data_IF_516374701846
#
_entry.id   IF_516374701846
#
_cell.length_a   1.000
_cell.length_b   1.000
_cell.length_c   1.000
_cell.angle_alpha   90.00
_cell.angle_beta   90.00
_cell.angle_gamma   90.00
#
_symmetry.space_group_name_H-M   'P 1'
#
loop_
_entity.id
_entity.type
_entity.pdbx_description
1 polymer ?
#
# COMPACT_ATOMS: atom_id res chain seq x y z
N UNK A 1 -22.43 -30.65 -24.80
CA UNK A 1 -21.78 -30.94 -23.49
C UNK A 1 -20.86 -30.08 -23.20
N UNK A 2 -21.45 -28.95 -22.00
CA UNK A 2 -20.42 -27.75 -21.72
C UNK A 2 -19.40 -28.68 -21.09
N UNK A 3 -18.61 -28.21 -21.34
CA UNK A 3 -17.15 -28.62 -20.99
C UNK A 3 -16.91 -27.49 -19.58
N UNK A 4 -16.97 -28.20 -18.18
CA UNK A 4 -17.02 -27.79 -17.00
C UNK A 4 -15.65 -26.71 -16.82
N UNK A 5 -15.69 -25.53 -17.72
CA UNK A 5 -14.26 -24.82 -17.09
C UNK A 5 -13.44 -24.58 -16.13
N UNK A 6 -12.63 -25.47 -15.59
CA UNK A 6 -11.63 -25.80 -14.99
C UNK A 6 -10.78 -24.85 -14.84
N UNK A 7 -11.13 -24.02 -13.16
CA UNK A 7 -9.92 -22.91 -13.36
C UNK A 7 -8.87 -23.26 -12.32
N UNK A 8 -8.70 -24.44 -11.97
CA UNK A 8 -7.72 -24.73 -11.15
C UNK A 8 -7.27 -25.88 -11.42
N UNK A 9 -5.75 -26.35 -11.42
CA UNK A 9 -5.39 -27.95 -11.83
C UNK A 9 -4.18 -28.25 -10.41
N UNK A 10 -4.66 -29.48 -10.02
CA UNK A 10 -3.51 -30.09 -9.19
C UNK A 10 -2.25 -30.08 -9.67
N UNK A 11 -1.07 -29.49 -9.15
CA UNK A 11 0.20 -29.53 -9.91
C UNK A 11 1.13 -30.52 -8.95
N UNK A 12 0.62 -30.80 -7.76
CA UNK A 12 1.89 -31.56 -6.55
C UNK A 12 0.98 -32.29 -5.81
N UNK A 13 0.72 -33.50 -5.68
CA UNK A 13 0.16 -34.55 -5.26
C UNK A 13 -0.11 -33.99 -3.69
N UNK A 14 -0.82 -34.34 -2.59
CA UNK A 14 -0.83 -34.02 -1.35
C UNK A 14 0.55 -35.56 -0.64
N UNK A 15 1.21 -35.08 0.28
CA UNK A 15 1.94 -35.64 0.76
C UNK A 15 1.87 -35.98 2.34
N UNK A 16 1.86 -37.61 2.78
CA UNK A 16 1.64 -37.95 4.11
C UNK A 16 2.71 -37.45 4.79
N UNK A 17 2.37 -37.32 6.00
CA UNK A 17 3.56 -36.93 7.47
C UNK A 17 4.84 -37.98 7.60
N UNK A 18 5.89 -37.10 7.62
CA UNK A 18 7.17 -37.92 7.57
C UNK A 18 7.78 -36.93 8.46
N UNK A 19 8.93 -37.82 9.52
CA UNK A 19 10.21 -37.21 10.01
C UNK A 19 9.98 -35.78 10.56
N UNK A 20 8.53 -35.37 11.78
CA UNK A 20 8.78 -34.51 12.47
C UNK A 20 7.75 -33.21 11.23
N UNK A 21 7.42 -33.36 10.01
CA UNK A 21 7.17 -32.88 9.34
C UNK A 21 5.74 -33.08 8.99
N UNK A 22 3.88 -32.42 9.30
CA UNK A 22 3.10 -32.49 9.03
C UNK A 22 2.97 -32.94 7.76
N UNK A 23 1.87 -34.11 7.06
CA UNK A 23 0.86 -33.60 6.21
C UNK A 23 1.14 -32.58 5.54
N UNK A 24 0.66 -32.43 4.14
CA UNK A 24 0.89 -31.55 3.40
C UNK A 24 -0.80 -31.91 2.30
N UNK A 25 -1.90 -30.71 2.09
CA UNK A 25 -2.91 -31.24 0.99
C UNK A 25 -1.46 -30.95 -0.52
N UNK A 26 -2.72 -31.26 -1.86
CA UNK A 26 -2.33 -31.17 -2.86
C UNK A 26 -2.04 -29.71 -3.21
N UNK A 27 -1.48 -29.38 -4.33
CA UNK A 27 -1.24 -27.88 -4.62
C UNK A 27 -1.36 -27.61 -5.91
N UNK A 28 -2.88 -26.69 -5.69
CA UNK A 28 -3.49 -26.14 -7.13
C UNK A 28 -3.04 -24.54 -8.12
N UNK A 29 -2.73 -24.82 -8.64
CA UNK A 29 -2.58 -23.88 -9.78
C UNK A 29 -3.73 -23.24 -10.24
N UNK A 30 -3.76 -21.69 -10.81
CA UNK A 30 -4.33 -21.53 -11.80
C UNK A 30 -3.99 -22.16 -13.03
N UNK A 31 -5.18 -21.84 -14.15
CA UNK A 31 -4.82 -22.42 -15.36
C UNK A 31 -3.61 -21.09 -16.01
N UNK A 32 -3.87 -20.48 -15.49
CA UNK A 32 -3.06 -19.36 -15.88
C UNK A 32 -1.53 -19.50 -15.78
N UNK A 33 -1.20 -20.08 -14.51
CA UNK A 33 -0.26 -20.85 -14.17
C UNK A 33 0.54 -22.32 -14.24
N UNK A 34 -0.22 -22.71 -14.78
CA UNK A 34 -0.38 -24.50 -14.77
C UNK A 34 1.15 -24.72 -14.32
N UNK A 35 2.00 -24.90 -15.77
CA UNK A 35 3.21 -24.77 -16.17
C UNK A 35 4.41 -24.23 -15.56
N UNK A 36 3.83 -22.95 -14.18
CA UNK A 36 4.65 -21.95 -13.93
C UNK A 36 4.56 -20.24 -14.11
N UNK A 37 4.51 -19.55 -13.04
CA UNK A 37 4.29 -18.34 -13.27
C UNK A 37 4.73 -17.30 -14.92
N UNK A 38 3.45 -16.87 -15.60
CA UNK A 38 3.78 -15.86 -16.91
C UNK A 38 5.30 -15.38 -16.42
N UNK A 39 5.96 -14.91 -17.70
CA UNK A 39 7.00 -13.88 -17.79
C UNK A 39 6.70 -12.62 -16.92
N UNK A 40 7.68 -11.97 -16.28
CA UNK A 40 6.98 -10.62 -16.34
C UNK A 40 6.50 -9.66 -17.24
N UNK A 41 5.38 -8.62 -17.33
CA UNK A 41 5.35 -8.05 -18.30
C UNK A 41 6.26 -6.90 -18.61
N UNK A 42 6.93 -6.89 -20.00
CA UNK A 42 7.34 -6.05 -20.63
C UNK A 42 7.54 -4.52 -20.29
N UNK A 43 8.20 -3.70 -19.69
CA UNK A 43 8.62 -2.39 -18.90
C UNK A 43 8.05 -2.31 -17.82
N UNK A 44 6.92 -3.65 -17.16
CA UNK A 44 6.58 -3.70 -15.77
C UNK A 44 7.91 -3.74 -14.51
N UNK A 45 8.05 -3.38 -13.94
CA UNK A 45 9.87 -3.91 -13.24
C UNK A 45 9.61 -2.99 -11.80
N UNK A 46 8.50 -2.46 -11.37
CA UNK A 46 8.00 -1.95 -9.79
C UNK A 46 6.39 -1.84 -9.85
N UNK A 47 5.91 -1.34 -8.71
CA UNK A 47 4.73 -1.08 -8.43
C UNK A 47 4.20 0.01 -8.86
N UNK A 48 5.27 0.99 -9.38
CA UNK A 48 5.32 2.41 -9.62
C UNK A 48 4.97 2.25 -11.19
N UNK A 49 5.23 1.37 -11.97
CA UNK A 49 5.54 1.10 -13.35
C UNK A 49 3.90 0.72 -13.48
N UNK A 50 3.35 -0.16 -12.72
CA UNK A 50 1.71 -0.31 -12.88
C UNK A 50 0.76 0.79 -12.39
N UNK A 51 1.10 1.42 -11.60
CA UNK A 51 0.36 2.30 -11.39
C UNK A 51 0.15 3.84 -12.25
N UNK A 52 1.64 4.10 -12.60
CA UNK A 52 2.22 4.85 -13.86
C UNK A 52 1.34 4.51 -14.98
N UNK A 53 1.13 3.22 -15.72
CA UNK A 53 0.73 2.65 -16.69
C UNK A 53 -1.00 3.04 -16.74
N UNK A 54 -1.56 2.63 -15.53
CA UNK A 54 -2.95 2.98 -15.46
C UNK A 54 -3.42 4.24 -15.22
N UNK A 55 -2.46 5.15 -15.09
CA UNK A 55 -2.54 6.08 -15.07
C UNK A 55 -3.03 7.02 -16.85
N UNK A 56 -1.30 6.94 -17.62
CA UNK A 56 -1.42 6.65 -18.95
C UNK A 56 -2.44 5.89 -19.40
N UNK A 57 -2.79 5.24 -19.30
CA UNK A 57 -3.90 4.62 -20.16
C UNK A 57 -5.64 4.55 -19.60
N UNK A 58 -5.95 5.26 -18.31
CA UNK A 58 -7.03 5.32 -18.01
C UNK A 58 -7.19 6.79 -17.64
N UNK A 59 -6.67 7.99 -17.63
CA UNK A 59 -6.09 9.06 -16.97
C UNK A 59 -7.76 9.26 -16.38
N UNK A 60 -8.97 9.70 -16.97
CA UNK A 60 -10.57 10.00 -16.65
C UNK A 60 -10.97 9.22 -15.88
N UNK A 61 -10.99 7.41 -15.79
CA UNK A 61 -11.59 7.00 -14.51
C UNK A 61 -11.35 7.19 -13.31
N UNK A 62 -12.40 6.64 -12.60
CA UNK A 62 -12.73 7.05 -11.44
C UNK A 62 -11.27 6.07 -10.84
N UNK A 63 -10.62 6.46 -9.48
CA UNK A 63 -9.70 5.63 -8.82
C UNK A 63 -9.91 5.37 -7.44
N UNK A 64 -10.09 6.68 -6.78
CA UNK A 64 -10.20 7.01 -5.26
C UNK A 64 -11.30 7.37 -5.06
N UNK A 65 -12.55 6.73 -4.24
CA UNK A 65 -13.86 7.51 -4.02
C UNK A 65 -13.62 7.58 -2.12
N UNK A 66 -14.47 8.78 -1.68
CA UNK A 66 -14.65 9.07 -0.70
C UNK A 66 -15.66 9.26 -0.07
N UNK A 67 -16.83 8.97 1.05
CA UNK A 67 -17.52 9.56 1.38
C UNK A 67 -17.62 10.84 2.34
N UNK A 68 -18.19 12.08 1.13
CA UNK A 68 -18.38 13.60 1.46
C UNK A 68 -19.71 13.86 2.15
N UNK A 69 -19.80 14.44 2.65
CA UNK A 69 -21.76 15.25 2.54
C UNK A 69 -21.47 16.37 1.74
N UNK A 70 -22.54 16.32 0.78
CA UNK A 70 -22.60 17.26 -0.41
C UNK A 70 -23.97 17.63 0.08
N UNK A 71 -24.06 19.07 0.07
CA UNK A 71 -25.56 19.36 0.30
C UNK A 71 -26.33 18.72 1.40
N UNK A 72 -26.21 18.22 2.26
CA UNK A 72 -26.43 17.64 3.64
C UNK A 72 -26.60 15.79 3.07
N UNK A 73 -26.46 15.47 1.94
CA UNK A 73 -26.58 14.06 1.94
C UNK A 73 -25.20 13.46 1.59
N UNK A 74 -24.61 12.21 2.21
CA UNK A 74 -23.14 11.47 1.71
C UNK A 74 -23.68 10.78 0.08
N UNK A 75 -22.45 11.62 -0.07
CA UNK A 75 -22.00 11.00 -1.36
C UNK A 75 -20.71 10.83 -1.66
N UNK A 76 -20.52 10.16 -2.32
CA UNK A 76 -19.14 9.51 -3.02
C UNK A 76 -18.79 10.41 -4.28
N UNK A 77 -17.62 10.85 -3.42
CA UNK A 77 -16.40 12.29 -4.55
C UNK A 77 -15.48 11.16 -4.73
N UNK A 78 -15.44 11.21 -6.25
CA UNK A 78 -14.62 10.67 -6.97
C UNK A 78 -13.46 11.45 -7.10
N UNK A 79 -12.00 10.77 -7.03
CA UNK A 79 -10.73 11.61 -7.42
C UNK A 79 -10.04 10.38 -9.27
N UNK A 80 -10.04 10.80 -10.48
CA UNK A 80 -9.38 10.36 -11.30
C UNK A 80 -8.36 10.17 -10.90
N UNK A 81 -7.75 9.11 -12.12
CA UNK A 81 -6.42 8.33 -11.72
C UNK A 81 -5.12 9.60 -12.18
N UNK A 82 -5.54 10.38 -12.41
CA UNK A 82 -4.63 11.54 -13.50
C UNK A 82 -4.50 12.77 -11.94
N UNK A 83 -5.58 13.40 -11.34
CA UNK A 83 -6.41 14.03 -10.06
C UNK A 83 -4.92 13.04 -9.53
N UNK A 84 -4.73 12.00 -8.94
CA UNK A 84 -4.10 11.18 -7.66
C UNK A 84 -2.75 11.17 -8.23
N UNK A 85 -2.12 10.54 -9.76
CA UNK A 85 -1.28 10.94 -9.78
C UNK A 85 -0.50 12.77 -9.64
N UNK A 86 -1.18 13.50 -10.20
CA UNK A 86 -0.80 14.98 -9.52
C UNK A 86 -0.03 14.95 -8.32
N UNK A 87 -1.20 14.60 -7.85
CA UNK A 87 -1.16 14.45 -6.10
C UNK A 87 0.30 13.56 -5.28
N UNK A 88 0.19 12.52 -6.45
CA UNK A 88 1.18 11.90 -5.58
C UNK A 88 3.01 12.55 -6.11
N UNK A 89 2.49 12.70 -7.12
CA UNK A 89 4.23 13.38 -7.54
C UNK A 89 4.60 14.53 -6.88
N UNK A 90 3.32 15.36 -6.36
CA UNK A 90 3.09 16.81 -5.72
C UNK A 90 4.06 15.95 -4.13
N UNK A 91 3.67 15.00 -3.82
CA UNK A 91 3.33 14.07 -2.16
C UNK A 91 4.69 14.41 -2.39
N UNK A 92 5.47 12.99 -3.34
CA UNK A 92 6.79 12.62 -3.61
C UNK A 92 7.91 13.97 -3.43
N UNK A 93 7.61 14.57 -4.53
CA UNK A 93 8.47 15.88 -4.30
C UNK A 93 8.61 16.75 -3.22
N UNK A 94 8.01 17.03 -2.38
CA UNK A 94 7.81 17.01 -0.65
C UNK A 94 8.82 16.23 -0.05
N UNK A 95 8.26 14.94 -0.26
CA UNK A 95 9.54 14.08 0.34
C UNK A 95 10.85 14.41 0.20
N UNK A 96 11.19 14.01 -1.14
CA UNK A 96 12.33 14.58 -1.59
C UNK A 96 13.36 16.03 -0.97
N UNK A 97 12.19 17.33 -1.32
CA UNK A 97 12.27 18.34 -0.39
C UNK A 97 12.59 18.17 1.21
N UNK A 98 12.04 17.80 1.82
CA UNK A 98 12.76 17.32 3.29
C UNK A 98 13.96 16.02 3.67
N UNK A 99 14.53 15.96 2.41
CA UNK A 99 15.67 15.38 2.49
C UNK A 99 15.49 13.58 2.48
N UNK A 100 14.38 13.35 2.09
CA UNK A 100 14.50 11.30 2.09
C UNK A 100 14.81 11.29 1.03
N UNK A 101 15.58 9.84 0.81
CA UNK A 101 16.39 9.69 -0.27
C UNK A 101 15.41 8.32 -0.46
N UNK A 102 15.90 7.38 -1.92
CA UNK A 102 15.63 6.45 -2.07
C UNK A 102 16.30 5.10 -1.07
N UNK A 103 15.11 4.20 -1.36
CA UNK A 103 15.80 3.49 0.13
C UNK A 103 15.14 3.84 1.50
N UNK A 104 14.89 4.30 1.59
CA UNK A 104 14.38 5.21 3.33
C UNK A 104 13.10 4.85 3.44
N UNK A 105 12.60 5.01 4.80
CA UNK A 105 11.62 3.45 4.97
C UNK A 105 10.26 4.97 5.32
N UNK A 106 9.33 4.56 5.13
CA UNK A 106 8.45 6.08 5.29
C UNK A 106 7.09 5.32 6.00
N UNK A 107 6.69 5.77 7.39
CA UNK A 107 5.54 4.99 8.35
C UNK A 107 4.22 5.66 7.07
N UNK A 108 3.08 4.78 7.40
CA UNK A 108 1.71 5.20 7.12
C UNK A 108 1.26 4.81 8.20
N UNK A 109 0.09 5.72 9.52
CA UNK A 109 -0.48 5.45 10.08
C UNK A 109 -1.77 6.12 10.39
N UNK A 110 -2.57 5.37 10.05
CA UNK A 110 -4.54 5.41 9.63
C UNK A 110 -4.95 4.73 9.20
N UNK A 111 -6.23 5.15 9.45
CA UNK A 111 -7.26 3.94 8.74
C UNK A 111 -7.38 4.62 6.66
N UNK A 112 -8.01 3.32 6.50
CA UNK A 112 -7.98 3.11 5.30
C UNK A 112 -8.67 4.11 4.60
N UNK A 113 -8.02 4.99 3.94
CA UNK A 113 -8.61 6.53 3.08
C UNK A 113 -7.68 6.68 1.63
N UNK A 114 -8.74 7.49 1.03
CA UNK A 114 -7.78 7.82 -0.10
C UNK A 114 -5.93 8.50 0.18
N UNK A 115 -6.00 9.40 1.44
CA UNK A 115 -4.65 9.34 1.76
C UNK A 115 -3.69 8.86 2.01
N UNK A 116 -4.25 7.63 2.25
CA UNK A 116 -3.15 6.30 2.07
C UNK A 116 -2.58 6.07 1.08
N UNK A 117 -3.45 5.71 0.33
CA UNK A 117 -3.19 4.99 -1.12
C UNK A 117 -2.35 6.25 -1.32
N UNK A 118 -2.40 7.45 -1.79
CA UNK A 118 -1.97 8.55 -2.01
C UNK A 118 -0.39 8.35 -1.40
N UNK A 119 -0.17 8.28 -0.29
CA UNK A 119 1.29 8.18 0.24
C UNK A 119 1.81 6.98 -0.21
N UNK A 120 1.30 5.87 -0.40
CA UNK A 120 1.74 4.49 -0.53
C UNK A 120 2.34 4.82 -2.04
N UNK A 121 1.67 5.29 -2.76
CA UNK A 121 1.95 5.16 -4.33
C UNK A 121 3.32 6.08 -4.40
N UNK A 122 3.00 7.81 -3.50
CA UNK A 122 3.97 8.36 -3.10
C UNK A 122 5.56 7.53 -2.96
N UNK A 123 5.25 6.73 -1.96
CA UNK A 123 6.71 6.09 -1.67
C UNK A 123 7.24 5.39 -2.58
N UNK A 124 5.85 4.60 -4.07
CA UNK A 124 6.53 3.53 -4.62
C UNK A 124 7.06 4.32 -6.13
N UNK A 125 6.72 5.87 -6.28
CA UNK A 125 7.21 6.99 -7.35
C UNK A 125 8.75 7.22 -6.89
N UNK A 126 9.17 7.46 -5.82
CA UNK A 126 10.39 7.51 -5.31
C UNK A 126 10.89 6.26 -4.17
N UNK A 127 10.72 5.25 -4.57
CA UNK A 127 11.16 4.28 -4.23
C UNK A 127 11.50 4.06 -2.80
N UNK A 128 10.89 4.50 -1.92
CA UNK A 128 10.39 4.50 -0.58
C UNK A 128 9.90 3.25 -0.13
N UNK A 129 10.22 2.80 0.83
CA UNK A 129 9.59 1.43 1.62
C UNK A 129 8.58 1.92 2.27
N UNK A 130 7.46 1.73 1.91
CA UNK A 130 6.11 1.96 2.95
C UNK A 130 6.32 0.70 3.94
N UNK A 131 6.05 1.68 5.02
CA UNK A 131 5.70 0.49 6.51
C UNK A 131 4.67 1.01 7.26
N UNK A 132 3.25 0.44 6.88
CA UNK A 132 1.65 0.49 7.40
C UNK A 132 1.73 -0.05 8.97
N UNK A 133 1.31 1.11 9.54
CA UNK A 133 0.75 1.36 10.39
C UNK A 133 -0.73 1.10 11.32
N UNK A 134 -1.13 0.19 12.11
CA UNK A 134 -2.47 -0.04 12.74
C UNK A 134 -2.29 -0.01 13.99
N UNK A 135 -3.54 0.21 14.40
CA UNK A 135 -3.88 0.25 16.44
C UNK A 135 -4.21 -1.34 16.82
N UNK A 136 -4.80 -2.05 15.22
CA UNK A 136 -5.13 -3.18 15.74
C UNK A 136 -3.91 -3.98 15.89
N UNK A 137 -2.44 -3.95 15.76
CA UNK A 137 -1.03 -4.36 16.30
C UNK A 137 -0.82 -4.64 17.76
N UNK A 138 -1.57 -4.08 18.33
CA UNK A 138 -1.55 -4.13 19.97
C UNK A 138 -1.00 -2.74 20.60
N UNK A 139 -1.07 -2.87 21.80
CA UNK A 139 0.32 -1.85 22.89
C UNK A 139 1.45 -1.84 22.47
N UNK A 140 2.25 -0.37 22.26
CA UNK A 140 3.82 -0.60 21.52
C UNK A 140 4.43 -0.93 20.64
N UNK A 141 3.00 -1.63 19.84
CA UNK A 141 3.46 -2.39 18.46
C UNK A 141 4.06 -1.25 16.94
N UNK A 142 3.38 -0.28 17.59
CA UNK A 142 3.69 0.67 16.62
C UNK A 142 5.58 1.80 16.87
N UNK A 143 5.50 1.64 18.35
CA UNK A 143 6.62 2.06 18.76
C UNK A 143 7.57 1.43 18.09
N UNK A 144 7.54 -0.24 18.24
CA UNK A 144 8.64 -1.17 18.08
C UNK A 144 8.57 -1.21 16.23
N UNK A 145 7.65 -0.90 15.70
CA UNK A 145 7.76 -1.27 14.37
C UNK A 145 8.52 0.14 13.70
N UNK A 146 8.45 0.97 14.17
CA UNK A 146 8.87 2.60 14.00
C UNK A 146 10.42 2.34 14.16
N UNK A 147 10.93 2.01 15.52
CA UNK A 147 12.43 1.97 15.99
C UNK A 147 13.21 0.42 15.04
N UNK A 148 12.27 -0.73 14.84
CA UNK A 148 12.52 -1.77 13.91
C UNK A 148 12.89 -1.40 12.43
N UNK A 149 12.24 -0.87 11.88
CA UNK A 149 12.12 -0.50 10.63
C UNK A 149 12.72 0.80 10.42
N UNK A 150 13.10 1.79 11.41
CA UNK A 150 14.11 2.43 11.14
C UNK A 150 13.27 3.90 10.41
N UNK A 151 12.07 3.75 10.78
CA UNK A 151 10.96 5.25 9.85
C UNK A 151 11.95 6.15 10.04
N UNK A 152 12.23 6.91 8.58
CA UNK A 152 13.00 8.31 8.79
C UNK A 152 11.61 9.57 8.56
N UNK A 153 10.37 9.12 8.24
CA UNK A 153 9.45 10.14 8.04
C UNK A 153 8.01 9.23 8.45
N UNK A 154 7.13 9.55 8.67
CA UNK A 154 5.25 8.99 8.86
C UNK A 154 4.83 9.99 8.47
N UNK A 155 3.41 9.84 7.38
CA UNK A 155 2.23 10.53 7.78
C UNK A 155 1.36 9.59 8.36
N UNK A 156 0.42 10.09 9.11
CA UNK A 156 -0.60 10.50 10.68
C UNK A 156 -1.27 10.78 9.95
N UNK A 157 -2.68 10.29 9.77
CA UNK A 157 -4.21 10.25 10.40
C UNK A 157 -4.09 11.25 12.06
N UNK A 158 -4.80 12.59 11.43
CA UNK A 158 -4.91 13.68 12.48
C UNK A 158 -5.03 13.28 14.00
N UNK A 159 -6.29 12.05 14.00
CA UNK A 159 -6.45 11.26 15.17
C UNK A 159 -5.38 10.51 15.81
N UNK A 160 -4.46 10.11 15.33
CA UNK A 160 -3.52 9.23 15.72
C UNK A 160 -2.32 9.91 16.24
N UNK A 161 -2.37 11.64 15.96
CA UNK A 161 -1.50 12.21 16.68
C UNK A 161 -0.78 11.71 17.77
N UNK A 162 -1.55 12.27 18.81
CA UNK A 162 -1.97 12.23 20.36
C UNK A 162 -1.36 11.10 20.73
N UNK A 163 -1.62 9.62 20.19
CA UNK A 163 -0.86 8.75 20.07
C UNK A 163 0.53 8.50 19.96
N UNK A 164 1.13 8.71 18.81
CA UNK A 164 2.44 8.52 18.44
C UNK A 164 3.41 9.04 19.30
N UNK A 165 2.67 10.89 19.50
CA UNK A 165 3.94 11.38 20.53
C UNK A 165 3.79 10.46 22.03
N UNK A 166 2.83 9.83 22.30
CA UNK A 166 2.99 9.16 23.62
C UNK A 166 4.30 8.00 23.97
N UNK A 167 4.26 7.50 22.30
CA UNK A 167 4.98 6.17 21.66
C UNK A 167 6.28 6.81 21.70
N UNK A 168 6.57 7.67 20.91
CA UNK A 168 7.64 8.39 20.41
C UNK A 168 7.86 10.05 20.84
N UNK A 169 8.10 9.71 22.69
CA UNK A 169 8.29 11.55 22.36
C UNK A 169 9.54 12.13 22.17
N UNK A 170 10.16 12.06 21.64
CA UNK A 170 11.32 13.11 20.79
C UNK A 170 10.99 13.48 19.57
N UNK A 171 9.54 13.04 19.06
CA UNK A 171 9.38 12.78 17.94
C UNK A 171 8.48 14.37 17.80
N UNK A 172 7.91 15.40 18.62
CA UNK A 172 7.38 16.65 18.18
C UNK A 172 8.16 17.76 18.05
N UNK A 173 9.57 17.60 18.40
CA UNK A 173 10.62 18.38 17.23
C UNK A 173 10.64 18.24 15.98
N UNK A 174 9.50 17.42 15.58
CA UNK A 174 10.02 17.37 13.67
C UNK A 174 8.53 17.25 13.14
N UNK A 175 7.30 17.55 13.88
CA UNK A 175 6.11 17.95 13.24
C UNK A 175 6.14 19.15 12.26
N UNK A 176 5.62 18.61 11.13
CA UNK A 176 5.40 19.31 10.02
C UNK A 176 4.10 19.02 9.61
N UNK A 177 3.30 20.80 10.26
CA UNK A 177 1.93 20.30 9.32
C UNK A 177 1.88 21.07 8.09
N UNK A 178 1.19 19.71 7.23
CA UNK A 178 0.74 20.35 5.88
C UNK A 178 -0.97 20.25 5.82
N UNK A 179 -0.83 21.44 5.71
CA UNK A 179 -2.68 21.54 5.22
C UNK A 179 -2.74 21.62 3.53
N UNK A 180 -2.98 20.51 3.44
CA UNK A 180 -3.22 20.10 1.83
C UNK A 180 -5.59 20.78 2.26
N UNK A 181 -5.67 21.79 2.02
CA UNK A 181 -6.78 22.54 1.87
C UNK A 181 -7.43 22.11 0.09
#
# INVERSE_FOLDING_TARGET
MTSQKRFIFEVEAAKEATDGNPSVGPVYRSTFAKDGFPNPIDGIQSCWDIFRTAVEKYPNNRMLGSREIVNGKQEYVWKTYKEVYDIVIKLGNSLRSCGIQEGEKCGIYGTNCCEWIISMEACNAHGLYCVPLYDTLGAGAVEFIISHAEVSIAFVEEKKIPELFKTCPNSTKYERVSNTN
#
